data_IF_119811874940
#
_entry.id   IF_119811874940
#
_cell.length_a   1.000
_cell.length_b   1.000
_cell.length_c   1.000
_cell.angle_alpha   90.00
_cell.angle_beta   90.00
_cell.angle_gamma   90.00
#
_symmetry.space_group_name_H-M   'P 1'
#
loop_
_entity.id
_entity.type
_entity.pdbx_description
1 polymer ?
#
# COMPACT_ATOMS: atom_id res chain seq x y z
N UNK A 1 -16.61 -2.50 -14.54
CA UNK A 1 -16.01 -3.39 -13.58
C UNK A 1 -15.37 -3.14 -12.52
N UNK A 2 -15.37 -3.67 -11.79
CA UNK A 2 -14.98 -3.70 -10.15
C UNK A 2 -13.44 -3.31 -10.37
N UNK A 3 -12.58 -3.18 -9.13
CA UNK A 3 -11.21 -3.38 -8.91
C UNK A 3 -10.77 -4.56 -9.19
N UNK A 4 -11.20 -5.75 -8.49
CA UNK A 4 -10.63 -6.97 -8.44
C UNK A 4 -11.03 -7.42 -9.94
N UNK A 5 -11.75 -7.41 -10.61
CA UNK A 5 -12.00 -7.84 -11.86
C UNK A 5 -10.81 -7.05 -12.84
N UNK A 6 -10.69 -5.79 -12.49
CA UNK A 6 -9.91 -5.31 -13.73
C UNK A 6 -8.26 -5.70 -13.25
N UNK A 7 -7.97 -5.62 -12.05
CA UNK A 7 -6.84 -6.38 -11.52
C UNK A 7 -6.20 -7.67 -12.02
N UNK A 8 -6.84 -8.72 -11.81
CA UNK A 8 -7.49 -9.60 -11.98
C UNK A 8 -6.59 -10.16 -13.72
N UNK A 9 -7.39 -9.34 -14.16
CA UNK A 9 -7.62 -9.52 -15.92
C UNK A 9 -6.09 -8.72 -16.33
N UNK A 10 -5.20 -8.12 -15.52
CA UNK A 10 -4.29 -7.28 -15.93
C UNK A 10 -2.72 -7.79 -15.31
N UNK A 11 -2.87 -8.60 -13.88
CA UNK A 11 -2.05 -9.17 -13.33
C UNK A 11 -0.69 -9.83 -14.46
N UNK A 12 -0.98 -10.61 -15.10
CA UNK A 12 0.13 -11.58 -15.55
C UNK A 12 1.23 -10.70 -16.48
N UNK A 13 0.76 -9.19 -17.17
CA UNK A 13 1.13 -8.64 -17.49
C UNK A 13 1.71 -7.07 -16.85
N UNK A 14 1.25 -6.80 -15.43
CA UNK A 14 1.54 -5.80 -14.52
C UNK A 14 2.96 -5.24 -14.24
N UNK A 15 3.68 -6.43 -14.22
CA UNK A 15 5.33 -5.79 -14.19
C UNK A 15 5.46 -5.25 -15.44
N UNK A 16 5.02 -5.97 -16.62
CA UNK A 16 5.61 -4.90 -18.05
C UNK A 16 4.88 -3.66 -18.17
N UNK A 17 3.72 -3.63 -17.56
CA UNK A 17 2.76 -2.21 -17.44
C UNK A 17 3.31 -1.00 -16.49
N UNK A 18 3.86 -1.24 -15.68
CA UNK A 18 3.89 -0.54 -14.36
C UNK A 18 5.20 -0.32 -14.01
N UNK A 19 6.37 0.47 -14.31
CA UNK A 19 7.42 0.92 -13.81
C UNK A 19 7.24 1.77 -12.86
N UNK A 20 8.50 1.27 -11.48
CA UNK A 20 8.65 1.72 -10.40
C UNK A 20 10.59 2.25 -10.23
N UNK A 21 10.50 3.41 -9.64
CA UNK A 21 11.94 3.91 -10.35
C UNK A 21 12.52 3.43 -8.67
N UNK A 22 13.32 2.44 -8.52
CA UNK A 22 13.90 1.83 -7.58
C UNK A 22 14.41 2.90 -6.44
N UNK A 23 15.04 4.30 -6.94
CA UNK A 23 15.59 5.37 -6.06
C UNK A 23 14.33 5.90 -5.02
N UNK A 24 13.36 6.09 -5.79
CA UNK A 24 12.22 6.62 -5.25
C UNK A 24 11.47 5.36 -4.14
N UNK A 25 11.49 4.16 -4.70
CA UNK A 25 11.17 3.26 -3.76
C UNK A 25 12.21 2.85 -2.37
N UNK A 26 13.86 3.28 -2.29
CA UNK A 26 14.45 3.34 -1.57
C UNK A 26 13.85 4.56 -0.54
N UNK A 27 14.02 5.70 -1.20
CA UNK A 27 13.74 6.69 -0.05
C UNK A 27 12.37 6.72 0.52
N UNK A 28 11.29 6.02 -0.07
CA UNK A 28 10.30 6.17 0.54
C UNK A 28 10.20 4.48 2.22
N UNK A 29 10.91 4.34 1.43
CA UNK A 29 11.58 2.88 2.40
C UNK A 29 12.21 3.46 4.19
N UNK A 30 13.22 4.15 3.30
CA UNK A 30 14.43 5.07 4.44
C UNK A 30 13.21 6.15 5.64
N UNK A 31 12.38 7.15 4.51
CA UNK A 31 10.99 7.46 5.26
C UNK A 31 10.92 7.12 6.37
N UNK A 32 10.16 5.83 5.84
CA UNK A 32 9.12 4.68 6.71
C UNK A 32 9.94 4.49 8.07
N UNK A 33 11.82 4.12 7.90
CA UNK A 33 12.28 4.00 9.22
C UNK A 33 11.78 2.43 9.54
N UNK A 34 11.77 1.92 8.30
CA UNK A 34 11.21 0.21 8.94
C UNK A 34 12.30 -0.18 9.66
N UNK A 35 11.94 -1.13 11.21
CA UNK A 35 13.00 -1.50 12.11
C UNK A 35 13.03 -3.08 11.56
N UNK A 36 14.04 -3.53 11.78
CA UNK A 36 14.07 -5.22 11.73
C UNK A 36 13.14 -5.74 12.71
N UNK A 37 12.77 -6.95 12.56
CA UNK A 37 11.95 -7.93 13.33
C UNK A 37 10.83 -7.21 13.44
N UNK A 38 10.07 -6.36 12.86
CA UNK A 38 8.45 -5.86 12.70
C UNK A 38 8.49 -6.82 12.26
N UNK A 39 6.52 -6.67 12.21
CA UNK A 39 5.68 -7.59 11.71
C UNK A 39 4.80 -6.22 10.54
N UNK A 40 4.62 -6.72 9.40
CA UNK A 40 4.69 -6.07 8.32
C UNK A 40 3.52 -6.26 7.39
N UNK A 41 2.30 -5.38 7.22
CA UNK A 41 1.14 -5.59 6.08
C UNK A 41 1.72 -4.92 5.02
N UNK A 42 1.71 -5.22 3.60
CA UNK A 42 1.50 -4.65 2.41
C UNK A 42 0.25 -4.70 1.58
N UNK A 43 -0.43 -3.56 1.96
CA UNK A 43 -1.92 -3.66 1.24
C UNK A 43 -2.13 -3.20 0.23
N UNK A 44 -2.38 -4.11 -0.91
CA UNK A 44 -2.59 -3.99 -2.52
C UNK A 44 -1.15 -4.69 -2.97
N UNK A 45 -0.98 -5.25 -2.59
CA UNK A 45 0.74 -6.04 -3.07
C UNK A 45 0.81 -6.06 -4.56
N UNK A 46 0.18 -6.51 -4.74
CA UNK A 46 0.09 -6.61 -6.56
C UNK A 46 0.53 -7.82 -6.98
N UNK A 47 1.75 -7.76 -7.71
CA UNK A 47 2.72 -8.89 -8.06
C UNK A 47 3.79 -8.60 -6.97
N UNK A 48 3.99 -7.69 -5.91
CA UNK A 48 4.76 -8.26 -4.87
C UNK A 48 5.98 -6.98 -5.30
N UNK A 49 6.13 -5.69 -5.61
CA UNK A 49 6.76 -4.73 -5.89
C UNK A 49 7.44 -4.30 -5.06
N UNK A 50 7.25 -4.36 -3.39
CA UNK A 50 7.81 -3.96 -2.38
C UNK A 50 8.71 -5.26 -1.51
N UNK A 51 8.04 -6.16 -2.01
CA UNK A 51 8.32 -7.80 -0.87
C UNK A 51 9.89 -7.67 -0.87
N UNK A 52 10.29 -7.92 -2.19
CA UNK A 52 12.09 -7.45 -1.95
C UNK A 52 12.84 -6.99 -1.12
N UNK A 53 12.45 -5.63 -1.14
CA UNK A 53 12.92 -4.47 -0.26
C UNK A 53 12.38 -4.75 1.13
N UNK A 54 11.21 -5.05 1.53
CA UNK A 54 10.39 -5.37 2.78
C UNK A 54 11.51 -6.63 3.39
N UNK A 55 11.72 -7.86 2.52
CA UNK A 55 12.52 -8.83 3.02
C UNK A 55 13.90 -8.53 3.81
N UNK A 56 14.20 -7.51 2.80
CA UNK A 56 15.82 -6.54 3.08
C UNK A 56 15.85 -6.33 4.52
N UNK A 57 14.76 -5.60 5.11
CA UNK A 57 14.71 -5.42 6.31
C UNK A 57 14.56 -6.43 7.66
N UNK A 58 14.49 -7.55 6.92
CA UNK A 58 14.49 -8.84 8.11
C UNK A 58 13.48 -8.72 8.96
N UNK A 59 12.68 -8.38 8.37
CA UNK A 59 10.75 -8.67 9.15
C UNK A 59 10.86 -9.87 10.27
N UNK A 60 10.01 -10.01 11.25
CA UNK A 60 9.59 -10.84 11.95
C UNK A 60 8.17 -11.65 11.19
N UNK A 61 7.23 -10.84 10.69
CA UNK A 61 6.48 -11.57 9.80
C UNK A 61 6.04 -10.38 8.64
N UNK A 62 6.23 -10.61 6.99
CA UNK A 62 5.68 -9.91 5.88
C UNK A 62 4.58 -10.52 5.38
N UNK A 63 3.26 -9.84 5.26
CA UNK A 63 2.04 -10.50 4.79
C UNK A 63 2.21 -9.76 3.73
N UNK A 64 1.95 -10.03 2.37
CA UNK A 64 1.19 -9.51 1.23
C UNK A 64 -0.37 -9.52 1.33
N UNK A 65 -1.08 -8.42 1.08
CA UNK A 65 -2.08 -8.78 1.09
C UNK A 65 -2.96 -8.16 -0.36
N UNK A 66 -3.42 -8.63 -1.27
CA UNK A 66 -3.74 -7.89 -2.48
C UNK A 66 -5.86 -8.71 -2.35
N UNK A 67 -6.56 -7.65 -3.30
CA UNK A 67 -8.08 -8.44 -3.84
C UNK A 67 -7.98 -9.41 -4.98
N UNK A 68 -7.32 -9.18 -5.47
CA UNK A 68 -6.95 -9.85 -7.09
C UNK A 68 -6.56 -11.43 -6.67
N UNK A 69 -6.97 -12.36 -6.87
CA UNK A 69 -6.49 -13.86 -6.80
C UNK A 69 -4.73 -14.18 -8.02
N UNK A 70 -5.22 -13.40 -9.22
CA UNK A 70 -4.27 -13.54 -10.20
C UNK A 70 -3.04 -12.81 -9.88
N UNK A 71 -3.04 -11.68 -9.29
CA UNK A 71 -2.34 -10.63 -8.50
C UNK A 71 -1.33 -11.10 -7.67
N UNK A 72 -1.93 -12.32 -6.46
CA UNK A 72 -1.28 -12.91 -5.60
C UNK A 72 -1.14 -14.13 -6.32
N UNK A 73 -1.46 -14.38 -7.22
CA UNK A 73 -0.84 -15.82 -7.77
C UNK A 73 0.75 -15.73 -8.63
N UNK A 74 0.82 -14.77 -9.22
CA UNK A 74 1.74 -13.91 -9.82
C UNK A 74 2.73 -13.63 -8.86
N UNK A 75 2.63 -12.91 -7.56
CA UNK A 75 3.18 -12.76 -6.45
C UNK A 75 4.20 -14.11 -6.07
N UNK A 76 3.19 -14.98 -5.33
CA UNK A 76 3.50 -16.45 -4.79
C UNK A 76 4.50 -16.86 -5.88
N UNK A 77 4.36 -16.70 -6.93
CA UNK A 77 5.26 -17.97 -7.79
C UNK A 77 6.75 -16.40 -8.02
N UNK A 78 6.91 -15.71 -8.27
CA UNK A 78 7.72 -14.39 -8.36
C UNK A 78 8.91 -14.94 -6.87
N UNK A 79 7.75 -14.93 -5.36
CA UNK A 79 8.91 -15.19 -3.86
C UNK A 79 8.60 -16.34 -3.74
N UNK A 80 8.70 -17.31 -4.61
CA UNK A 80 8.03 -18.71 -3.71
C UNK A 80 9.96 -19.34 -3.12
N UNK A 81 9.45 -19.66 -2.05
CA UNK A 81 10.21 -19.98 -1.33
C UNK A 81 11.33 -18.89 -0.62
N UNK A 82 10.78 -17.90 -0.36
CA UNK A 82 10.82 -16.17 0.79
C UNK A 82 9.95 -16.09 1.80
N UNK A 83 10.26 -15.58 2.74
CA UNK A 83 9.32 -16.29 4.08
C UNK A 83 8.60 -14.72 3.72
N UNK A 84 7.57 -15.05 3.12
CA UNK A 84 6.48 -14.04 3.00
C UNK A 84 5.05 -14.75 3.34
N UNK A 85 4.02 -14.14 3.20
CA UNK A 85 2.91 -14.50 3.31
C UNK A 85 1.99 -14.23 2.13
N UNK A 86 1.48 -15.09 1.72
CA UNK A 86 0.41 -13.86 0.26
C UNK A 86 -1.03 -14.39 0.62
N UNK A 87 -1.70 -13.51 0.96
CA UNK A 87 -3.33 -13.59 1.40
C UNK A 87 -4.55 -12.72 0.17
N UNK A 88 -5.26 -13.97 -0.27
CA UNK A 88 -6.43 -12.70 -1.21
C UNK A 88 -7.31 -12.57 -0.37
N UNK A 89 -7.78 -11.29 -0.10
CA UNK A 89 -8.81 -10.28 0.72
C UNK A 89 -9.09 -9.64 0.61
N UNK A 90 -10.12 -8.82 0.88
CA UNK A 90 -10.28 -7.05 0.88
C UNK A 90 -9.95 -6.95 2.29
N UNK A 91 -9.22 -5.94 2.20
CA UNK A 91 -8.62 -5.72 3.78
C UNK A 91 -9.97 -4.98 4.33
N UNK A 92 -11.07 -4.91 4.86
CA UNK A 92 -11.97 -4.49 5.08
C UNK A 92 -12.47 -6.13 5.50
N UNK A 93 -12.25 -6.86 5.33
CA UNK A 93 -12.40 -8.52 5.77
C UNK A 93 -11.27 -9.21 6.46
N UNK A 94 -10.09 -8.68 6.70
CA UNK A 94 -8.75 -9.05 6.75
C UNK A 94 -9.28 -9.16 8.55
N UNK A 95 -8.34 -9.73 9.20
CA UNK A 95 -8.64 -9.78 10.50
C UNK A 95 -7.64 -10.30 11.56
N UNK A 96 -6.38 -10.19 10.70
CA UNK A 96 -4.43 -10.40 11.76
C UNK A 96 -4.45 -9.20 12.27
N UNK A 97 -3.91 -9.52 13.59
CA UNK A 97 -3.62 -8.03 14.55
C UNK A 97 -2.13 -8.11 14.77
N UNK A 98 -1.86 -6.57 15.42
CA UNK A 98 -0.53 -6.74 16.04
C UNK A 98 0.78 -6.22 15.32
N UNK A 99 0.52 -5.35 14.07
CA UNK A 99 1.34 -5.33 12.78
C UNK A 99 2.34 -3.77 13.52
N UNK A 100 3.42 -3.61 13.26
CA UNK A 100 4.19 -2.84 13.22
C UNK A 100 4.15 -1.31 12.28
N UNK A 101 3.92 -2.25 11.21
CA UNK A 101 3.94 -1.49 10.11
C UNK A 101 2.76 -1.76 8.97
N UNK A 102 1.74 -0.67 8.29
CA UNK A 102 1.06 -1.00 7.44
C UNK A 102 1.46 -0.08 6.01
N UNK A 103 1.47 -0.64 5.13
CA UNK A 103 2.32 0.02 3.70
C UNK A 103 0.90 0.20 2.94
N UNK A 104 0.46 1.12 2.36
CA UNK A 104 -0.33 0.91 1.12
C UNK A 104 0.42 2.24 0.13
N UNK A 105 1.46 0.83 -0.99
CA UNK A 105 2.13 1.68 -2.20
C UNK A 105 1.49 1.68 -3.22
N UNK A 106 0.98 1.85 -4.09
CA UNK A 106 0.77 2.83 -4.98
C UNK A 106 -0.59 2.22 -5.55
N UNK A 107 -1.45 2.02 -4.26
CA UNK A 107 -3.25 1.39 -4.01
C UNK A 107 -3.67 2.16 -3.15
N UNK A 108 -3.45 3.16 -2.85
CA UNK A 108 -4.58 3.88 -1.80
C UNK A 108 -5.70 4.45 -2.31
N UNK A 109 -5.51 5.04 -3.83
CA UNK A 109 -6.95 5.84 -4.38
C UNK A 109 -7.87 4.81 -4.82
N UNK A 110 -7.59 3.59 -4.71
CA UNK A 110 -8.61 2.26 -5.02
C UNK A 110 -9.76 1.87 -3.82
N UNK A 111 -9.53 2.61 -2.57
CA UNK A 111 -9.99 2.06 -1.52
C UNK A 111 -11.18 3.25 -1.21
N UNK A 112 -12.10 3.31 -1.54
CA UNK A 112 -13.37 3.97 -1.74
C UNK A 112 -13.55 4.92 -0.38
N UNK A 113 -13.87 4.33 0.41
CA UNK A 113 -14.31 4.55 2.10
C UNK A 113 -13.24 4.99 2.91
N UNK A 114 -12.48 5.78 3.17
CA UNK A 114 -11.26 5.85 3.19
C UNK A 114 -11.11 6.27 5.09
N UNK A 115 -12.89 6.58 5.44
CA UNK A 115 -12.80 6.48 6.87
C UNK A 115 -12.59 5.44 7.43
N UNK A 116 -13.69 4.62 6.95
CA UNK A 116 -14.03 2.81 6.97
C UNK A 116 -12.49 2.17 7.34
N UNK A 117 -11.53 2.44 6.28
CA UNK A 117 -10.33 2.39 5.84
C UNK A 117 -9.42 2.22 7.45
N UNK A 118 -9.36 3.76 7.65
CA UNK A 118 -8.21 4.12 8.46
C UNK A 118 -9.11 4.01 10.45
N UNK A 119 -10.21 3.50 10.17
CA UNK A 119 -10.63 3.36 11.74
C UNK A 119 -10.45 1.32 11.47
N UNK A 120 -10.25 0.93 10.47
CA UNK A 120 -10.05 -0.41 10.49
C UNK A 120 -8.93 -0.86 10.87
N UNK A 121 -7.66 -0.20 10.44
CA UNK A 121 -6.43 -0.47 10.33
C UNK A 121 -5.68 0.36 11.13
N UNK A 122 -6.48 1.17 11.95
CA UNK A 122 -5.72 1.49 13.56
C UNK A 122 -6.19 0.22 14.51
N UNK A 123 -7.50 -0.48 13.97
CA UNK A 123 -7.45 -1.82 14.75
C UNK A 123 -6.21 -2.86 14.88
N UNK A 124 -5.73 -2.72 13.77
CA UNK A 124 -4.71 -3.78 13.03
C UNK A 124 -3.21 -3.63 13.56
N UNK A 125 -3.20 -2.29 14.39
CA UNK A 125 -1.94 -1.89 14.58
C UNK A 125 -1.21 -2.10 15.41
N UNK A 126 -0.19 -2.33 16.37
CA UNK A 126 0.31 -2.58 17.65
C UNK A 126 0.51 -0.49 18.19
N UNK A 127 0.12 -0.31 19.19
CA UNK A 127 0.73 1.01 19.89
C UNK A 127 1.87 1.23 19.52
N UNK A 128 1.90 2.47 18.97
CA UNK A 128 2.88 3.19 18.20
C UNK A 128 2.86 2.74 16.60
N UNK A 129 2.69 1.60 15.96
CA UNK A 129 2.72 0.98 14.62
C UNK A 129 2.00 2.29 13.77
N UNK A 130 2.35 2.04 12.88
CA UNK A 130 2.72 3.25 11.76
C UNK A 130 1.76 2.62 10.60
N UNK A 131 0.86 3.74 10.11
CA UNK A 131 0.50 3.47 8.79
C UNK A 131 1.15 4.36 7.80
N UNK A 132 1.64 3.71 6.52
CA UNK A 132 2.71 4.42 5.39
C UNK A 132 1.76 4.44 3.83
N UNK A 133 1.60 5.01 3.74
CA UNK A 133 0.55 6.16 1.88
C UNK A 133 2.08 6.51 1.33
N UNK A 134 2.35 5.74 -0.02
CA UNK A 134 3.13 6.68 -0.55
C UNK A 134 3.23 6.02 -2.00
N UNK A 135 3.39 7.16 -2.88
CA UNK A 135 3.94 7.05 -4.90
C UNK A 135 4.75 7.32 -4.50
N UNK A 136 5.93 6.56 -5.98
CA UNK A 136 6.86 7.13 -6.32
C UNK A 136 6.42 8.42 -7.35
N UNK A 137 5.32 8.79 -7.71
CA UNK A 137 4.79 9.51 -8.60
C UNK A 137 4.03 10.79 -7.91
N UNK A 138 4.09 11.76 -8.25
CA UNK A 138 3.12 13.02 -8.07
C UNK A 138 1.86 12.57 -8.17
N UNK A 139 0.75 13.08 -7.52
CA UNK A 139 -0.42 12.97 -7.06
C UNK A 139 -1.26 13.47 -8.48
N UNK A 140 -0.99 14.26 -9.15
CA UNK A 140 -1.52 14.71 -10.33
C UNK A 140 -0.87 13.74 -11.65
N UNK A 141 0.01 13.29 -11.58
CA UNK A 141 0.28 12.16 -12.52
C UNK A 141 -0.67 11.03 -12.36
N UNK A 142 -0.56 10.75 -10.99
CA UNK A 142 -1.49 9.56 -11.02
C UNK A 142 -3.21 9.62 -11.39
N UNK A 143 -3.79 10.84 -10.58
CA UNK A 143 -4.85 11.35 -11.28
C UNK A 143 -4.73 11.74 -12.68
N UNK A 144 -3.67 12.08 -13.07
CA UNK A 144 -4.07 12.10 -14.87
C UNK A 144 -3.92 10.53 -15.62
N UNK A 145 -3.29 9.78 -15.14
CA UNK A 145 -3.48 8.08 -15.29
C UNK A 145 -4.41 7.67 -15.18
N UNK A 146 -5.08 7.58 -13.98
CA UNK A 146 -6.44 7.45 -13.60
C UNK A 146 -7.80 7.74 -14.27
N UNK A 147 -7.34 9.26 -14.39
CA UNK A 147 -8.75 9.61 -15.52
C UNK A 147 -8.70 9.31 -16.63
N UNK A 148 -7.78 8.37 -17.46
CA UNK A 148 -7.58 7.90 -18.66
C UNK A 148 -7.87 6.75 -18.93
N UNK A 149 -7.82 5.84 -17.68
CA UNK A 149 -8.69 4.45 -17.89
C UNK A 149 -10.47 4.17 -17.01
N UNK A 150 -11.03 3.84 -17.93
CA UNK A 150 -12.44 3.64 -17.30
C UNK A 150 -12.65 2.91 -16.19
N UNK A 151 -11.55 2.15 -15.93
CA UNK A 151 -12.18 1.12 -14.54
C UNK A 151 -11.56 2.14 -13.54
N UNK A 152 -11.12 2.80 -13.17
CA UNK A 152 -10.13 3.52 -12.53
C UNK A 152 -10.56 4.78 -12.41
N UNK A 153 -11.10 5.96 -12.85
CA UNK A 153 -11.08 6.98 -13.59
C UNK A 153 -11.40 7.80 -12.12
N UNK A 154 -12.65 7.08 -11.39
CA UNK A 154 -13.03 7.67 -10.50
C UNK A 154 -12.42 7.44 -8.77
N UNK A 155 -10.92 6.63 -9.20
CA UNK A 155 -10.38 6.94 -8.10
C UNK A 155 -9.32 7.64 -7.74
N UNK A 156 -9.60 8.88 -7.05
CA UNK A 156 -8.97 9.82 -7.10
C UNK A 156 -7.95 9.93 -5.81
N UNK A 157 -6.54 10.53 -5.91
CA UNK A 157 -5.93 11.02 -4.99
C UNK A 157 -6.02 12.19 -4.87
N UNK A 158 -6.56 12.26 -3.35
CA UNK A 158 -6.85 13.79 -2.44
C UNK A 158 -5.55 14.26 -2.33
N UNK A 159 -5.44 15.40 -2.07
CA UNK A 159 -3.96 16.12 -1.64
C UNK A 159 -3.93 15.46 -0.28
N UNK A 160 -2.94 15.22 0.50
CA UNK A 160 -1.92 15.05 1.90
C UNK A 160 -2.50 16.08 2.86
N UNK A 161 -3.08 16.96 2.75
CA UNK A 161 -3.86 18.22 3.49
C UNK A 161 -5.23 17.46 3.75
N UNK A 162 -6.08 16.91 2.80
CA UNK A 162 -7.35 16.56 3.18
C UNK A 162 -7.31 14.84 3.28
N UNK A 163 -6.48 14.40 3.16
CA UNK A 163 -6.21 12.84 3.78
C UNK A 163 -5.81 13.12 5.22
N UNK A 164 -5.18 14.05 5.42
CA UNK A 164 -4.85 14.08 7.36
C UNK A 164 -5.88 14.72 7.78
N UNK A 165 -6.80 15.11 7.02
CA UNK A 165 -8.26 15.35 7.84
C UNK A 165 -8.81 14.35 8.58
N UNK A 166 -8.70 13.17 7.15
CA UNK A 166 -9.46 11.81 7.68
C UNK A 166 -8.66 11.37 8.66
N UNK A 167 -7.60 10.91 8.44
CA UNK A 167 -6.76 10.13 9.01
C UNK A 167 -6.43 10.45 10.46
N UNK A 168 -6.30 12.06 10.85
CA UNK A 168 -6.55 12.39 12.47
C UNK A 168 -7.28 11.53 13.02
N UNK A 169 -8.69 11.57 12.69
CA UNK A 169 -10.02 10.87 13.29
C UNK A 169 -9.17 9.67 14.11
N UNK A 170 -8.64 9.18 13.89
CA UNK A 170 -8.07 7.46 13.89
C UNK A 170 -6.56 7.27 14.09
N UNK A 171 -5.97 8.23 14.04
CA UNK A 171 -4.34 8.13 13.90
C UNK A 171 -3.85 9.28 13.94
N UNK A 172 -2.46 10.01 14.55
CA UNK A 172 -1.58 11.04 14.23
C UNK A 172 -0.65 10.97 13.18
N UNK A 173 -1.44 12.02 12.04
CA UNK A 173 0.05 12.15 10.99
C UNK A 173 1.14 12.54 11.60
N UNK A 174 2.53 11.75 11.41
CA UNK A 174 3.75 12.66 11.65
C UNK A 174 4.21 13.04 10.45
N UNK A 175 4.28 12.62 9.14
CA UNK A 175 4.95 13.63 7.79
C UNK A 175 4.15 12.96 7.14
N UNK A 176 3.92 14.05 6.11
CA UNK A 176 3.20 14.40 4.91
C UNK A 176 4.59 14.76 4.11
N UNK A 177 4.70 14.19 2.08
CA UNK A 177 4.76 15.10 0.94
C UNK A 177 4.12 14.99 0.16
N UNK A 178 3.88 15.66 -0.49
CA UNK A 178 2.80 15.97 -1.45
C UNK A 178 3.26 17.06 -2.68
N UNK A 179 4.33 16.48 -3.73
CA UNK A 179 4.85 17.51 -4.13
C UNK A 179 5.08 16.73 -5.71
N UNK A 180 5.69 16.91 -6.45
CA UNK A 180 6.34 17.05 -7.68
C UNK A 180 7.00 15.32 -7.67
N UNK A 181 7.53 15.28 -6.58
CA UNK A 181 8.39 13.74 -7.18
C UNK A 181 7.59 12.68 -6.38
N UNK A 182 6.58 13.07 -5.58
CA UNK A 182 6.34 11.67 -4.66
C UNK A 182 4.94 12.57 -3.76
N UNK A 183 4.46 11.34 -3.51
CA UNK A 183 3.44 11.23 -2.53
C UNK A 183 3.51 10.57 -1.11
N UNK A 184 3.07 11.22 0.04
CA UNK A 184 3.79 10.22 1.12
C UNK A 184 3.05 10.50 2.43
N UNK A 185 2.12 9.71 3.09
CA UNK A 185 1.57 10.16 4.10
C UNK A 185 2.17 9.05 5.26
N UNK A 186 2.74 9.46 6.52
CA UNK A 186 2.96 8.92 7.38
C UNK A 186 2.00 8.95 8.14
N UNK A 187 1.36 7.90 9.65
CA UNK A 187 0.37 8.35 10.51
C UNK A 187 0.78 7.02 11.70
N UNK A 188 1.09 7.52 12.63
CA UNK A 188 1.10 6.38 14.11
C UNK A 188 0.01 6.61 14.73
N UNK A 189 -0.73 4.80 15.32
CA UNK A 189 -1.66 4.28 16.08
C UNK A 189 -1.16 5.58 17.99
N UNK A 190 -1.91 5.87 18.32
CA UNK A 190 -1.51 6.48 19.40
C UNK A 190 -1.32 5.34 20.84
#
# INVERSE_FOLDING_TARGET
>A
MNNREFFNRVAYKWDDMCHHDDKKIKKILELADIKEQSKILDIGTGTGILISYLLEKSPSKLVGLDISENMIEVAKEKYKGKNVEFVVSDIMKFNDYGYDYIIIYSAYPHFKDKEMLFEHLSKLLNPRGKVIIAHSQSRDEINNVHSTREAVKDDVLLSADENVKIINRYLVTEKTIDNEEMYYIEAIKK
#
